data_IF_642893539780
#
_entry.id   IF_642893539780
#
_cell.length_a   1.000
_cell.length_b   1.000
_cell.length_c   1.000
_cell.angle_alpha   90.00
_cell.angle_beta   90.00
_cell.angle_gamma   90.00
#
_symmetry.space_group_name_H-M   'P 1'
#
loop_
_entity.id
_entity.type
_entity.pdbx_description
1 polymer ?
#
# COMPACT_ATOMS: atom_id res chain seq x y z
N UNK A 1 23.90 -3.57 3.93
CA UNK A 1 24.19 -3.94 2.47
C UNK A 1 23.82 -2.85 1.49
N UNK A 2 21.86 -2.89 1.58
CA UNK A 2 21.38 -1.81 0.35
C UNK A 2 21.57 -0.24 0.61
N UNK A 3 21.40 -0.01 1.68
CA UNK A 3 22.06 1.52 1.98
C UNK A 3 23.64 1.41 1.73
N UNK A 4 24.38 0.71 1.93
CA UNK A 4 26.01 0.79 1.94
C UNK A 4 26.43 0.71 0.93
N UNK A 5 25.32 -0.26 -0.30
CA UNK A 5 25.56 -0.50 -1.87
C UNK A 5 25.34 0.70 -2.97
N UNK A 6 24.95 2.15 -1.17
CA UNK A 6 24.84 3.67 -2.67
C UNK A 6 23.01 3.07 -2.72
N UNK A 7 22.62 2.93 -2.27
CA UNK A 7 20.66 2.73 -3.06
C UNK A 7 20.16 3.48 -1.76
N UNK A 8 19.46 4.37 -2.64
CA UNK A 8 18.43 5.54 -2.15
C UNK A 8 16.90 5.26 -1.61
N UNK A 9 16.53 4.54 -2.10
CA UNK A 9 14.85 4.49 -1.83
C UNK A 9 14.46 2.85 -1.96
N UNK A 10 13.48 2.10 -1.33
CA UNK A 10 12.19 0.98 -1.64
C UNK A 10 11.04 1.65 -1.81
N UNK A 11 11.04 1.17 -3.08
CA UNK A 11 8.96 0.94 -2.60
C UNK A 11 8.54 -0.17 -2.25
N UNK A 12 7.55 0.21 -1.15
CA UNK A 12 7.17 -1.02 -0.53
C UNK A 12 5.56 -1.24 -0.80
N UNK A 13 5.34 -2.31 -1.53
CA UNK A 13 4.20 -2.24 -2.71
C UNK A 13 3.09 -3.52 -1.30
N UNK A 14 3.52 -3.87 -0.36
CA UNK A 14 2.02 -4.60 0.50
C UNK A 14 1.11 -3.47 0.44
N UNK A 15 -0.25 -4.34 0.51
CA UNK A 15 -1.05 -3.34 0.26
C UNK A 15 -2.02 -3.74 1.82
N UNK A 16 -3.00 -3.60 2.34
CA UNK A 16 -3.85 -3.96 3.33
C UNK A 16 -3.87 -5.47 3.04
N UNK A 17 -4.49 -6.48 1.97
CA UNK A 17 -4.48 -7.60 2.08
C UNK A 17 -2.98 -8.07 2.20
N UNK A 18 -1.89 -7.54 2.74
CA UNK A 18 -0.89 -8.10 3.65
C UNK A 18 0.16 -7.89 4.15
N UNK A 19 -1.05 -6.93 5.34
CA UNK A 19 -1.01 -6.66 6.63
C UNK A 19 -0.10 -5.23 6.99
N UNK A 20 -0.30 -4.54 5.87
CA UNK A 20 0.65 -3.47 5.49
C UNK A 20 0.94 -2.58 6.56
N UNK A 21 1.42 -2.14 7.39
CA UNK A 21 1.36 -1.39 8.64
C UNK A 21 2.77 -0.43 8.60
N UNK A 22 2.23 0.70 8.04
CA UNK A 22 2.85 2.42 7.90
C UNK A 22 3.92 2.70 8.81
N UNK A 23 3.44 2.41 10.43
CA UNK A 23 3.96 2.94 11.57
C UNK A 23 5.27 1.90 11.38
N UNK A 24 5.17 1.13 11.76
CA UNK A 24 6.78 -0.12 11.41
C UNK A 24 7.17 0.62 9.93
N UNK A 25 6.81 0.81 8.87
CA UNK A 25 7.36 0.99 7.74
C UNK A 25 8.24 2.45 7.93
N UNK A 26 7.67 3.11 8.29
CA UNK A 26 8.43 4.52 8.84
C UNK A 26 9.90 4.45 9.65
N UNK A 27 9.24 3.25 10.45
CA UNK A 27 10.57 3.52 11.65
C UNK A 27 11.63 2.96 11.17
N UNK A 28 11.58 1.59 10.09
CA UNK A 28 12.76 0.94 8.93
C UNK A 28 13.08 2.06 8.47
N UNK A 29 12.53 2.87 7.73
CA UNK A 29 12.68 3.78 7.14
C UNK A 29 13.91 5.12 7.70
N UNK A 30 13.24 5.56 9.31
CA UNK A 30 14.19 6.17 9.75
C UNK A 30 15.66 5.64 10.77
N UNK A 31 15.61 3.86 11.11
CA UNK A 31 16.64 3.74 11.23
C UNK A 31 17.38 2.89 10.17
N UNK A 32 17.19 2.60 9.32
CA UNK A 32 18.38 2.37 7.91
C UNK A 32 18.58 3.79 6.94
N UNK A 33 17.98 4.89 7.24
CA UNK A 33 18.25 5.92 6.58
C UNK A 33 18.09 5.60 4.95
N UNK A 34 16.61 4.49 4.91
CA UNK A 34 16.53 4.49 3.14
C UNK A 34 14.77 5.11 2.96
N UNK A 35 14.74 5.96 2.20
CA UNK A 35 13.21 6.30 2.25
C UNK A 35 12.41 5.66 1.61
N UNK A 36 11.43 5.08 2.23
CA UNK A 36 10.43 3.76 1.68
C UNK A 36 9.19 4.71 1.47
N UNK A 37 9.18 4.37 0.11
CA UNK A 37 7.17 4.52 -0.83
C UNK A 37 6.49 3.63 -0.33
N UNK A 38 5.20 4.00 0.36
CA UNK A 38 4.51 3.04 0.35
C UNK A 38 3.37 2.97 -0.59
N UNK A 39 2.77 1.76 -0.88
CA UNK A 39 1.24 1.56 -1.57
C UNK A 39 0.42 1.85 -0.63
N UNK A 40 -0.73 2.59 -1.65
CA UNK A 40 -2.32 1.81 -1.40
C UNK A 40 -3.18 1.00 -2.53
N UNK A 41 -3.94 0.87 -2.98
CA UNK A 41 -4.41 -0.13 -3.65
C UNK A 41 -4.40 -1.57 -3.18
N UNK A 42 -4.68 -2.89 -3.96
CA UNK A 42 -5.00 -4.36 -3.66
C UNK A 42 -4.23 -4.90 -4.66
N UNK A 43 -4.28 -5.89 -4.08
CA UNK A 43 -4.04 -7.06 -4.85
C UNK A 43 -4.67 -8.06 -5.72
N UNK A 44 -5.05 -9.79 -5.60
CA UNK A 44 -5.92 -10.35 -6.03
C UNK A 44 -7.22 -10.44 -5.45
N UNK A 45 -8.41 -10.92 -5.55
CA UNK A 45 -10.09 -11.59 -4.69
C UNK A 45 -9.17 -12.17 -3.58
N UNK A 46 -8.26 -13.15 -3.60
CA UNK A 46 -8.24 -14.37 -2.10
C UNK A 46 -7.67 -13.80 -1.12
N UNK A 47 -6.98 -12.48 -1.08
CA UNK A 47 -6.20 -11.17 -0.43
C UNK A 47 -7.46 -10.38 0.42
N UNK A 48 -8.75 -10.14 -0.32
CA UNK A 48 -9.38 -9.34 0.17
C UNK A 48 -10.00 -9.59 1.55
N UNK A 49 -10.47 -8.75 2.37
CA UNK A 49 -11.31 -9.23 3.86
C UNK A 49 -12.48 -8.99 3.24
N UNK A 50 -13.73 -9.28 4.02
CA UNK A 50 -15.05 -9.46 3.85
C UNK A 50 -15.55 -7.62 3.44
N UNK A 51 -14.66 -6.92 4.27
CA UNK A 51 -15.09 -5.23 4.42
C UNK A 51 -14.80 -4.66 3.06
N UNK A 52 -13.20 -5.08 2.30
CA UNK A 52 -13.05 -4.71 1.56
C UNK A 52 -14.12 -5.56 -0.04
N UNK A 53 -14.55 -6.50 0.38
CA UNK A 53 -15.86 -7.05 -0.87
C UNK A 53 -16.96 -6.05 -1.08
N UNK A 54 -17.28 -5.84 0.17
CA UNK A 54 -18.45 -4.77 0.34
C UNK A 54 -18.31 -3.29 0.03
N UNK A 55 -16.98 -2.72 -0.72
CA UNK A 55 -17.29 -1.57 -1.00
C UNK A 55 -17.26 -1.66 -2.45
N UNK A 56 -17.90 -0.37 -2.79
CA UNK A 56 -18.15 0.02 -4.76
C UNK A 56 -17.08 0.84 -4.93
N UNK A 57 -16.45 0.70 -5.91
CA UNK A 57 -15.67 1.45 -7.25
C UNK A 57 -15.86 2.93 -6.60
N UNK A 58 -16.61 3.69 -5.84
CA UNK A 58 -16.65 4.88 -5.48
C UNK A 58 -15.67 5.46 -4.56
N UNK A 59 -16.10 3.92 -3.53
CA UNK A 59 -15.56 4.32 -1.79
C UNK A 59 -14.20 4.10 -1.99
N UNK A 60 -13.86 2.51 -2.80
CA UNK A 60 -12.09 2.50 -3.03
C UNK A 60 -11.60 3.33 -3.83
N UNK A 61 -12.18 4.44 -5.17
CA UNK A 61 -11.74 4.82 -5.34
C UNK A 61 -11.37 6.18 -4.75
N UNK A 62 -12.39 6.89 -3.59
CA UNK A 62 -12.15 8.05 -2.57
C UNK A 62 -11.20 7.12 -1.40
N UNK A 63 -11.19 5.69 -0.84
CA UNK A 63 -10.35 5.57 -0.15
C UNK A 63 -8.78 5.32 -0.68
N UNK A 64 -8.78 5.21 -1.75
CA UNK A 64 -7.42 5.26 -2.42
C UNK A 64 -6.48 6.75 -2.60
N UNK A 65 -7.84 7.61 -2.91
CA UNK A 65 -7.41 9.21 -2.75
C UNK A 65 -6.85 9.73 -1.86
N UNK A 66 -7.84 8.97 -0.66
CA UNK A 66 -7.75 9.82 0.51
C UNK A 66 -6.27 9.30 1.10
N UNK A 67 -5.96 7.90 0.90
CA UNK A 67 -4.84 7.48 1.39
C UNK A 67 -3.77 8.06 0.45
N UNK A 68 -3.79 9.19 -0.92
CA UNK A 68 -2.66 9.59 -1.26
C UNK A 68 -2.33 10.71 -0.51
N UNK A 69 -3.62 11.53 -0.46
CA UNK A 69 -3.96 13.01 -0.28
C UNK A 69 -3.41 13.20 1.17
N UNK A 70 -4.36 12.37 2.34
CA UNK A 70 -4.50 13.02 3.68
C UNK A 70 -3.52 11.87 4.76
N UNK A 71 -3.30 10.33 4.24
CA UNK A 71 -2.56 9.58 4.52
C UNK A 71 -3.00 8.18 5.04
N UNK A 72 -2.32 7.01 5.55
CA UNK A 72 -2.62 5.41 5.42
C UNK A 72 -3.48 5.63 7.08
N UNK A 73 -4.49 5.04 7.54
CA UNK A 73 -4.81 4.49 8.39
C UNK A 73 -4.51 5.06 9.80
N UNK A 74 -5.68 6.34 9.67
CA UNK A 74 -5.51 7.72 10.51
C UNK A 74 -4.03 7.96 10.81
N UNK A 75 -3.37 8.10 10.32
CA UNK A 75 -1.78 8.82 9.65
C UNK A 75 -1.41 9.91 9.21
N UNK A 76 -0.61 10.69 9.25
CA UNK A 76 -0.49 11.55 8.23
C UNK A 76 0.79 10.84 7.02
N UNK A 77 0.95 9.33 7.17
CA UNK A 77 1.88 9.12 6.25
C UNK A 77 1.17 8.60 4.94
N UNK A 78 1.23 9.19 3.87
CA UNK A 78 0.92 8.98 2.89
C UNK A 78 1.47 7.87 1.62
N UNK A 79 0.27 7.34 0.65
CA UNK A 79 0.61 6.62 -0.12
C UNK A 79 1.65 6.80 -1.14
N UNK A 80 2.27 7.02 -1.74
CA UNK A 80 3.41 7.37 -3.22
C UNK A 80 3.04 6.32 -4.57
N UNK A 81 2.46 5.76 -4.22
CA UNK A 81 2.47 4.67 -5.28
C UNK A 81 0.68 4.32 -5.26
N UNK A 82 0.02 3.65 -6.33
CA UNK A 82 -1.32 2.66 -6.41
C UNK A 82 -1.01 1.01 -6.49
N UNK A 83 -0.99 0.13 -6.26
CA UNK A 83 -0.91 -0.98 -6.47
C UNK A 83 -2.19 -1.39 -7.24
N UNK A 84 -2.42 -2.44 -8.25
CA UNK A 84 -3.38 -3.06 -8.81
C UNK A 84 -3.03 -4.41 -9.32
N UNK A 85 -3.65 -5.51 -8.57
CA UNK A 85 -3.66 -6.80 -8.68
C UNK A 85 -4.58 -7.46 -9.72
N UNK A 86 -4.29 -8.70 -10.41
CA UNK A 86 -5.23 -9.45 -11.32
C UNK A 86 -4.80 -10.88 -10.86
N UNK A 87 -5.55 -11.49 -10.94
CA UNK A 87 -5.45 -13.14 -10.96
C UNK A 87 -4.95 -13.55 -12.26
N UNK A 88 -4.73 -15.10 -11.94
CA UNK A 88 -4.34 -15.55 -13.52
C UNK A 88 -5.19 -15.87 -14.05
N UNK A 89 -5.22 -14.78 -15.22
CA UNK A 89 -6.03 -14.45 -16.62
C UNK A 89 -7.77 -14.25 -16.22
N UNK A 90 -7.58 -13.30 -15.27
CA UNK A 90 -8.96 -12.66 -14.60
C UNK A 90 -8.93 -11.82 -13.95
N UNK A 91 -9.34 -10.48 -14.16
CA UNK A 91 -9.65 -9.88 -13.29
C UNK A 91 -11.30 -10.31 -12.61
N UNK A 92 -11.06 -9.34 -11.14
CA UNK A 92 -12.31 -9.93 -10.31
C UNK A 92 -13.07 -8.52 -10.51
N UNK A 93 -14.23 -8.29 -10.60
CA UNK A 93 -14.92 -6.95 -10.11
C UNK A 93 -14.92 -6.55 -8.87
N UNK A 94 -14.70 -5.15 -8.19
CA UNK A 94 -15.04 -5.13 -7.47
C UNK A 94 -16.25 -4.54 -6.53
#
# INVERSE_FOLDING_TARGET
MFKEAGDGAIAEVGTQGYSRDVLKIKKISRLTGVHIICATGFIKESYFTGDFLNLTEAELTKKFVDEVEEGIDHTAIRAGVIKIGASYNKFSEA
#
